data_IF_811696630313
#
_entry.id   IF_811696630313
#
_cell.length_a   1.000
_cell.length_b   1.000
_cell.length_c   1.000
_cell.angle_alpha   90.00
_cell.angle_beta   90.00
_cell.angle_gamma   90.00
#
_symmetry.space_group_name_H-M   'P 1'
#
loop_
_entity.id
_entity.type
_entity.pdbx_description
1 polymer ?
#
# COMPACT_ATOMS: atom_id res chain seq x y z
N UNK A 1 33.39 -8.99 5.41
CA UNK A 1 34.62 -8.37 4.08
C UNK A 1 35.35 -10.03 4.69
N UNK A 2 35.87 -10.51 2.89
CA UNK A 2 36.56 -11.61 3.02
C UNK A 2 38.26 -11.39 3.49
N UNK A 3 38.66 -12.21 3.95
CA UNK A 3 40.52 -12.22 4.31
C UNK A 3 41.34 -11.23 3.47
N UNK A 4 41.10 -11.65 2.21
CA UNK A 4 41.45 -10.63 0.63
C UNK A 4 40.69 -9.25 0.79
N UNK A 5 40.00 -8.47 1.75
CA UNK A 5 39.39 -7.24 2.05
C UNK A 5 38.07 -6.99 1.05
N UNK A 6 38.01 -7.81 0.24
CA UNK A 6 36.62 -7.69 -0.33
C UNK A 6 35.26 -7.52 0.37
N UNK A 7 34.27 -5.80 -0.09
CA UNK A 7 32.97 -6.21 0.75
C UNK A 7 31.78 -6.97 -0.34
N UNK A 8 31.50 -7.94 0.57
CA UNK A 8 30.40 -8.50 0.08
C UNK A 8 28.94 -7.98 0.41
N UNK A 9 27.56 -7.95 -0.06
CA UNK A 9 26.66 -7.67 0.31
C UNK A 9 26.47 -9.29 0.91
N UNK A 10 25.59 -9.08 2.36
CA UNK A 10 25.09 -10.17 2.90
C UNK A 10 23.62 -9.87 3.01
N UNK A 11 23.02 -10.84 3.29
CA UNK A 11 21.41 -10.94 3.56
C UNK A 11 20.19 -10.13 2.98
N UNK A 12 19.99 -10.92 1.62
CA UNK A 12 18.92 -10.19 0.80
C UNK A 12 17.86 -10.74 1.10
N UNK A 13 17.67 -10.95 2.09
CA UNK A 13 16.26 -11.82 2.46
C UNK A 13 15.27 -10.96 2.90
N UNK A 14 15.22 -9.78 2.40
CA UNK A 14 14.57 -8.31 2.13
C UNK A 14 14.55 -7.81 1.00
N UNK A 15 15.16 -8.70 -0.14
CA UNK A 15 15.78 -8.24 -1.50
C UNK A 15 13.88 -8.48 -2.11
N UNK A 16 13.61 -7.97 -3.31
CA UNK A 16 12.45 -8.07 -3.61
C UNK A 16 12.32 -7.69 -5.00
N UNK A 17 11.71 -8.59 -6.10
CA UNK A 17 11.54 -7.58 -7.72
C UNK A 17 10.51 -6.45 -7.50
N UNK A 18 11.17 -5.49 -7.76
CA UNK A 18 10.44 -4.03 -8.43
C UNK A 18 8.88 -4.95 -9.08
N UNK A 19 8.10 -4.63 -8.55
CA UNK A 19 6.58 -4.87 -8.82
C UNK A 19 6.16 -2.64 -8.80
N UNK A 20 5.63 -2.83 -9.46
CA UNK A 20 4.55 -1.63 -10.12
C UNK A 20 3.31 -1.70 -8.82
N UNK A 21 3.55 -1.57 -7.60
CA UNK A 21 2.42 -1.98 -6.71
C UNK A 21 2.22 -0.28 -5.98
N UNK A 22 1.50 0.74 -5.73
CA UNK A 22 1.14 2.00 -5.31
C UNK A 22 1.66 2.17 -4.08
N UNK A 23 2.03 0.95 -3.28
CA UNK A 23 2.55 1.15 -1.63
C UNK A 23 2.90 -0.31 -0.93
N UNK A 24 3.71 -0.25 -0.21
CA UNK A 24 4.32 -1.06 -0.04
C UNK A 24 3.58 -1.88 1.19
N UNK A 25 3.39 -3.40 1.40
CA UNK A 25 2.28 -3.98 2.47
C UNK A 25 3.24 -4.08 3.43
N UNK A 26 4.32 -3.91 3.79
CA UNK A 26 4.87 -4.34 5.29
C UNK A 26 5.54 -3.50 5.50
N UNK A 27 5.71 -2.64 6.84
CA UNK A 27 6.89 -1.62 7.02
C UNK A 27 7.91 -2.75 7.42
N UNK A 28 8.95 -2.80 6.04
CA UNK A 28 10.62 -3.06 5.90
C UNK A 28 11.05 -2.76 5.82
N UNK A 29 12.22 -2.27 7.06
CA UNK A 29 13.46 -1.65 7.46
C UNK A 29 14.08 -1.20 8.52
N UNK A 30 15.11 -1.19 8.67
CA UNK A 30 16.10 -1.35 9.82
C UNK A 30 15.90 0.53 10.13
N UNK A 31 15.46 0.80 11.52
CA UNK A 31 15.12 2.01 12.06
C UNK A 31 16.07 2.69 11.81
N UNK A 32 16.37 4.07 10.72
CA UNK A 32 17.52 4.85 10.54
C UNK A 32 18.12 4.83 9.02
N UNK A 33 17.81 3.29 8.57
CA UNK A 33 18.56 3.27 7.23
C UNK A 33 17.22 2.90 6.15
N UNK A 34 16.35 2.61 6.35
CA UNK A 34 14.97 2.77 5.81
C UNK A 34 14.55 3.89 5.41
N UNK A 35 14.24 3.83 4.01
CA UNK A 35 13.74 5.42 3.40
C UNK A 35 12.24 5.69 3.53
N UNK A 36 12.19 7.02 3.66
CA UNK A 36 10.83 7.46 4.27
C UNK A 36 9.88 6.27 3.52
N UNK A 37 9.64 6.54 2.33
CA UNK A 37 8.24 5.58 1.82
C UNK A 37 8.07 3.97 2.17
N UNK A 38 9.29 3.41 2.76
CA UNK A 38 8.92 2.23 3.38
C UNK A 38 8.44 2.41 4.72
N UNK A 39 7.76 3.70 5.26
CA UNK A 39 7.04 3.34 6.29
C UNK A 39 5.59 3.96 6.35
N UNK A 40 5.36 3.36 4.97
CA UNK A 40 3.56 2.77 4.43
C UNK A 40 3.74 4.17 3.63
N UNK A 41 4.38 5.32 3.08
CA UNK A 41 3.53 6.64 2.54
C UNK A 41 4.25 6.26 1.12
N UNK A 42 4.98 5.17 0.60
CA UNK A 42 4.99 5.20 -1.18
C UNK A 42 5.01 3.27 -1.24
N UNK A 43 5.83 2.83 -2.58
CA UNK A 43 6.01 2.05 -2.80
C UNK A 43 7.68 2.05 -2.69
N UNK A 44 8.14 0.94 -2.23
CA UNK A 44 9.98 1.44 -2.98
C UNK A 44 10.27 1.35 -4.25
N UNK A 45 11.03 1.52 -4.66
CA UNK A 45 11.73 1.32 -5.88
C UNK A 45 13.53 1.30 -5.41
N UNK A 46 13.81 1.29 -6.78
CA UNK A 46 15.41 1.52 -6.84
C UNK A 46 16.36 2.52 -6.05
N UNK A 47 15.24 3.83 -5.62
CA UNK A 47 15.69 4.73 -5.18
C UNK A 47 15.85 4.93 -3.28
N UNK A 48 15.15 3.75 -3.20
CA UNK A 48 14.90 3.15 -1.44
C UNK A 48 16.43 2.66 -1.32
N UNK A 49 16.86 1.82 -2.09
CA UNK A 49 18.04 1.59 -1.93
C UNK A 49 19.37 2.31 -1.78
N UNK A 50 18.80 3.33 -3.02
CA UNK A 50 19.99 4.53 -2.99
C UNK A 50 20.09 5.29 -1.41
N UNK A 51 18.69 5.48 -0.91
CA UNK A 51 18.37 6.13 0.18
C UNK A 51 19.12 5.64 1.29
N UNK A 52 19.76 4.22 1.55
CA UNK A 52 20.13 3.42 2.60
C UNK A 52 21.28 3.86 2.34
N UNK A 53 22.09 3.07 1.29
CA UNK A 53 23.53 3.49 0.59
C UNK A 53 23.62 5.03 1.47
N UNK A 54 23.30 6.15 0.99
CA UNK A 54 23.22 7.45 1.75
C UNK A 54 23.50 7.60 3.30
N UNK A 55 22.54 6.88 3.92
CA UNK A 55 22.33 6.91 5.30
C UNK A 55 24.47 5.94 5.92
N UNK A 56 24.65 5.13 4.73
CA UNK A 56 25.74 4.07 4.92
C UNK A 56 26.91 4.74 4.70
N UNK A 57 26.91 5.91 3.95
CA UNK A 57 28.07 7.06 3.43
C UNK A 57 27.88 7.68 4.72
N UNK A 58 26.91 8.35 5.02
CA UNK A 58 26.73 9.47 5.93
C UNK A 58 27.76 8.79 6.93
N UNK A 59 27.50 7.25 7.72
CA UNK A 59 27.98 6.62 8.93
C UNK A 59 29.05 6.56 8.82
N UNK A 60 29.79 6.05 7.84
CA UNK A 60 31.08 5.66 7.25
C UNK A 60 31.83 6.88 7.74
N UNK A 61 31.19 8.09 7.39
CA UNK A 61 31.97 9.65 6.78
C UNK A 61 31.67 10.44 8.61
N UNK A 62 31.05 9.86 9.66
CA UNK A 62 30.90 11.01 10.71
C UNK A 62 30.73 10.23 11.69
N UNK A 63 30.32 8.84 11.36
CA UNK A 63 29.95 7.70 13.14
C UNK A 63 28.21 7.99 13.09
N UNK A 64 27.78 9.13 12.81
CA UNK A 64 26.40 9.50 13.30
C UNK A 64 25.40 9.67 11.93
N UNK A 65 24.10 9.21 11.81
CA UNK A 65 22.86 9.77 11.29
C UNK A 65 22.76 10.87 10.60
N UNK A 66 22.13 10.59 9.72
CA UNK A 66 22.22 11.93 8.88
C UNK A 66 21.33 13.21 9.61
N UNK A 67 20.13 12.62 10.77
CA UNK A 67 19.71 13.61 10.71
C UNK A 67 20.47 14.67 12.42
N UNK A 68 21.85 13.77 12.35
CA UNK A 68 22.23 14.23 13.72
C UNK A 68 23.37 14.84 13.82
N UNK A 69 24.53 14.59 12.37
CA UNK A 69 24.77 15.08 12.02
C UNK A 69 25.42 14.36 10.33
N UNK A 70 25.46 15.53 9.28
CA UNK A 70 25.97 15.77 8.00
C UNK A 70 27.18 15.78 7.71
N UNK A 71 27.74 15.13 6.88
CA UNK A 71 28.81 14.46 6.13
C UNK A 71 29.39 15.86 5.62
N UNK A 72 30.67 16.02 5.29
CA UNK A 72 30.78 17.73 4.89
C UNK A 72 31.83 17.09 3.92
N UNK A 73 32.07 18.04 2.81
CA UNK A 73 32.82 18.18 1.92
C UNK A 73 31.84 17.58 0.51
N UNK A 74 32.55 16.46 -0.86
CA UNK A 74 32.33 16.11 -1.47
C UNK A 74 31.28 14.60 -1.49
N UNK A 75 31.90 13.89 -0.49
CA UNK A 75 31.20 12.84 -0.54
C UNK A 75 30.01 13.07 0.40
N UNK A 76 29.98 13.93 1.32
CA UNK A 76 29.12 14.61 2.19
C UNK A 76 27.49 15.00 1.22
N UNK A 77 27.92 15.81 0.22
CA UNK A 77 27.39 16.53 -0.93
C UNK A 77 26.17 15.02 -1.87
N UNK A 78 27.09 14.09 -2.28
CA UNK A 78 26.37 12.58 -2.65
C UNK A 78 25.53 12.28 -1.82
N UNK A 79 26.14 12.13 -0.28
CA UNK A 79 25.27 11.45 0.78
C UNK A 79 24.02 12.14 1.03
N UNK A 80 24.31 13.63 0.94
CA UNK A 80 23.08 14.34 1.51
C UNK A 80 21.70 14.06 0.02
N UNK A 81 22.32 14.38 -1.35
CA UNK A 81 21.10 13.80 -1.87
C UNK A 81 20.93 12.32 -2.33
N UNK A 82 21.56 11.50 -1.62
CA UNK A 82 20.86 10.09 -1.75
C UNK A 82 19.81 10.09 -0.55
N UNK A 83 19.81 10.61 0.87
CA UNK A 83 18.80 11.11 1.89
C UNK A 83 18.05 12.35 1.80
N UNK A 84 17.81 12.64 0.48
CA UNK A 84 16.36 13.83 0.54
C UNK A 84 14.95 12.68 0.64
N UNK A 85 13.89 13.54 1.02
CA UNK A 85 13.07 12.69 1.47
C UNK A 85 12.18 12.28 0.48
N UNK A 86 12.27 13.51 -0.81
CA UNK A 86 11.41 13.40 -2.02
C UNK A 86 12.64 12.27 -2.85
N UNK A 87 11.83 10.81 -3.55
CA UNK A 87 12.98 9.78 -4.28
C UNK A 87 13.51 10.55 -5.52
N UNK A 88 12.36 11.45 -6.23
CA UNK A 88 12.73 11.84 -7.39
C UNK A 88 13.89 12.86 -7.51
N UNK A 89 14.20 13.65 -6.66
CA UNK A 89 14.92 14.30 -6.01
C UNK A 89 16.70 13.50 -5.58
N UNK A 90 16.98 12.12 -5.30
CA UNK A 90 17.58 11.17 -5.54
C UNK A 90 18.40 11.21 -6.76
N UNK A 91 19.50 10.21 -6.64
CA UNK A 91 20.04 9.38 -7.68
C UNK A 91 18.88 8.49 -9.04
N UNK A 92 18.78 8.13 -10.12
CA UNK A 92 18.15 7.95 -10.43
C UNK A 92 18.55 6.10 -10.57
N UNK A 93 19.46 5.62 -10.21
CA UNK A 93 19.76 4.20 -10.50
C UNK A 93 21.55 4.55 -9.88
N UNK A 94 22.21 3.00 -9.56
CA UNK A 94 23.24 2.78 -8.70
C UNK A 94 23.91 2.92 -9.67
N UNK A 95 23.85 3.14 -10.88
CA UNK A 95 25.18 3.80 -11.78
C UNK A 95 25.58 4.74 -12.01
N UNK A 96 24.44 5.80 -11.57
CA UNK A 96 24.12 7.46 -11.42
C UNK A 96 24.55 7.87 -10.45
N UNK A 97 24.48 6.78 -9.15
CA UNK A 97 25.39 7.21 -7.71
C UNK A 97 27.04 6.74 -8.04
N UNK A 98 27.12 5.92 -8.80
CA UNK A 98 28.46 5.24 -8.49
C UNK A 98 28.92 6.24 -9.60
N UNK A 99 28.86 6.26 -10.60
CA UNK A 99 29.22 8.21 -11.58
C UNK A 99 30.04 9.25 -10.47
N UNK A 100 28.77 9.17 -9.85
CA UNK A 100 28.66 10.57 -8.96
C UNK A 100 30.14 10.19 -7.97
N UNK A 101 30.45 9.06 -7.26
CA UNK A 101 31.53 8.73 -6.01
C UNK A 101 32.49 8.66 -7.20
N UNK A 102 32.65 8.13 -8.10
CA UNK A 102 33.98 7.78 -8.93
C UNK A 102 34.23 9.19 -9.54
N UNK A 103 33.70 10.57 -9.39
CA UNK A 103 33.90 12.03 -9.95
C UNK A 103 33.49 12.57 -11.17
N UNK A 104 32.92 11.51 -12.03
CA UNK A 104 32.35 11.88 -13.00
C UNK A 104 31.09 12.85 -13.24
N UNK A 105 31.24 13.90 -12.98
CA UNK A 105 30.03 15.02 -12.18
C UNK A 105 29.22 15.26 -14.24
N UNK A 106 30.02 15.67 -15.49
CA UNK A 106 29.58 15.77 -16.40
C UNK A 106 28.84 14.82 -16.76
N UNK A 107 28.13 13.79 -16.40
CA UNK A 107 27.28 12.97 -16.76
C UNK A 107 25.54 12.98 -16.11
N UNK A 108 25.56 13.39 -15.09
CA UNK A 108 24.64 14.03 -13.82
C UNK A 108 22.96 14.98 -14.51
N UNK A 109 23.41 15.02 -15.47
CA UNK A 109 22.30 16.04 -16.17
C UNK A 109 21.24 15.38 -17.56
N UNK A 110 22.35 13.84 -17.75
CA UNK A 110 21.80 13.06 -19.04
C UNK A 110 20.28 12.50 -19.04
N UNK A 111 19.27 13.36 -19.54
CA UNK A 111 18.01 12.36 -19.48
C UNK A 111 18.00 11.21 -19.60
N UNK A 112 17.02 10.60 -20.26
CA UNK A 112 16.53 9.39 -20.38
C UNK A 112 16.92 8.60 -21.52
N UNK A 113 18.20 8.76 -21.91
CA UNK A 113 18.28 7.95 -23.38
C UNK A 113 19.30 6.64 -22.76
N UNK A 114 19.80 6.69 -21.83
CA UNK A 114 20.71 5.13 -21.47
C UNK A 114 19.87 4.16 -20.66
N UNK A 115 18.87 4.31 -21.09
CA UNK A 115 18.00 2.89 -20.09
C UNK A 115 18.31 1.53 -20.81
N UNK A 116 19.12 1.17 -21.96
CA UNK A 116 19.48 -0.04 -22.68
C UNK A 116 19.96 -0.69 -22.80
N UNK A 117 20.88 -0.32 -21.21
CA UNK A 117 22.02 -0.95 -21.02
C UNK A 117 21.43 -2.17 -19.44
N UNK A 118 20.48 -1.99 -18.90
CA UNK A 118 19.45 -2.64 -17.92
C UNK A 118 18.61 -3.34 -18.36
N UNK A 119 18.45 -3.42 -19.61
CA UNK A 119 17.39 -4.40 -20.30
C UNK A 119 18.16 -5.81 -20.74
N UNK A 120 19.25 -5.99 -20.00
CA UNK A 120 19.78 -7.83 -20.98
C UNK A 120 19.16 -8.77 -19.39
N UNK A 121 18.65 -8.02 -18.08
CA UNK A 121 18.69 -9.08 -17.12
C UNK A 121 17.48 -9.03 -16.62
N UNK A 122 16.25 -8.94 -17.84
CA UNK A 122 14.22 -8.86 -17.25
C UNK A 122 14.21 -9.88 -18.88
N UNK A 123 14.78 -11.35 -18.45
CA UNK A 123 14.22 -12.62 -19.02
C UNK A 123 13.26 -13.01 -17.92
N UNK A 124 12.35 -12.74 -18.85
CA UNK A 124 10.28 -13.42 -18.55
C UNK A 124 10.63 -15.06 -17.87
N UNK A 125 10.04 -15.88 -17.12
CA UNK A 125 9.23 -16.36 -17.47
C UNK A 125 7.76 -16.35 -17.87
N UNK A 126 7.17 -16.81 -18.39
CA UNK A 126 5.91 -17.40 -18.98
C UNK A 126 4.64 -17.01 -18.15
N UNK A 127 3.72 -17.08 -18.39
CA UNK A 127 2.56 -16.96 -17.21
C UNK A 127 1.34 -16.04 -17.09
N UNK A 128 0.46 -15.25 -17.57
CA UNK A 128 -0.36 -14.81 -16.59
C UNK A 128 -0.44 -13.64 -16.55
N UNK A 129 -0.65 -12.47 -17.31
CA UNK A 129 -0.94 -11.30 -16.82
C UNK A 129 -1.86 -10.56 -15.72
N UNK A 130 -1.52 -9.10 -14.98
CA UNK A 130 -2.43 -8.14 -15.34
C UNK A 130 -1.71 -6.58 -15.73
N UNK A 131 -2.24 -6.26 -16.09
CA UNK A 131 -1.74 -4.67 -16.24
C UNK A 131 -1.86 -3.71 -15.14
N UNK A 132 -1.17 -3.03 -14.89
CA UNK A 132 -0.93 -1.67 -14.29
C UNK A 132 -1.07 -0.69 -15.34
N UNK A 133 -2.90 -0.15 -14.79
CA UNK A 133 -3.27 0.76 -15.84
C UNK A 133 -4.28 1.24 -14.79
N UNK A 134 -4.13 2.83 -14.16
CA UNK A 134 -4.90 3.77 -13.78
C UNK A 134 -6.05 2.66 -12.42
N UNK A 135 -5.43 2.39 -11.41
CA UNK A 135 -6.15 2.03 -10.39
C UNK A 135 -7.55 2.82 -9.65
N UNK A 136 -7.06 4.01 -9.93
CA UNK A 136 -8.07 4.94 -9.01
C UNK A 136 -9.97 4.44 -9.00
N UNK A 137 -9.89 3.79 -10.14
CA UNK A 137 -11.14 3.34 -10.49
C UNK A 137 -11.73 1.95 -9.35
N UNK A 138 -10.58 1.17 -9.47
CA UNK A 138 -10.47 -0.15 -8.64
C UNK A 138 -10.55 0.03 -7.41
N UNK A 139 -10.13 1.38 -6.56
CA UNK A 139 -10.43 1.47 -5.46
C UNK A 139 -12.18 1.90 -5.25
N UNK A 140 -12.75 2.10 -6.40
CA UNK A 140 -14.25 2.04 -6.11
C UNK A 140 -15.10 0.30 -6.26
N UNK A 141 -14.45 -0.35 -6.79
CA UNK A 141 -14.63 -1.63 -6.88
C UNK A 141 -15.04 -2.51 -5.23
N UNK A 142 -16.38 -2.90 -5.36
CA UNK A 142 -17.01 -3.64 -3.56
C UNK A 142 -15.85 -4.11 -3.13
N UNK A 143 -15.76 -4.75 -2.06
CA UNK A 143 -14.88 -5.56 -1.13
C UNK A 143 -15.40 -7.04 -2.10
N UNK A 144 -13.82 -7.70 -1.64
CA UNK A 144 -13.25 -9.12 -2.96
C UNK A 144 -13.28 -8.85 -4.65
N UNK A 145 -13.59 -7.73 -4.95
CA UNK A 145 -13.59 -7.56 -6.82
C UNK A 145 -12.56 -7.04 -6.38
N UNK A 146 -11.74 -6.61 -5.59
CA UNK A 146 -10.68 -5.69 -5.70
C UNK A 146 -9.32 -6.68 -6.02
N UNK A 147 -9.27 -8.04 -5.43
CA UNK A 147 -8.34 -8.93 -5.67
C UNK A 147 -7.50 -9.95 -6.77
N UNK A 148 -8.49 -9.06 -7.77
CA UNK A 148 -7.64 -9.95 -9.19
C UNK A 148 -8.23 -10.90 -9.30
N UNK A 149 -8.42 -11.87 -8.25
CA UNK A 149 -7.94 -13.67 -8.05
C UNK A 149 -9.99 -14.11 -8.75
N UNK A 150 -9.64 -15.13 -9.41
CA UNK A 150 -11.28 -15.22 -10.02
C UNK A 150 -12.24 -16.21 -9.30
N UNK A 151 -11.30 -16.72 -8.61
CA UNK A 151 -12.19 -17.33 -7.42
C UNK A 151 -12.74 -16.62 -6.20
N UNK A 152 -11.97 -15.52 -5.86
CA UNK A 152 -12.69 -14.51 -5.08
C UNK A 152 -13.74 -13.89 -5.41
N UNK A 153 -13.30 -12.89 -6.96
CA UNK A 153 -14.79 -12.55 -7.46
C UNK A 153 -15.67 -13.57 -7.46
N UNK A 154 -15.75 -14.76 -7.98
CA UNK A 154 -16.79 -15.25 -8.11
C UNK A 154 -17.62 -15.62 -7.04
N UNK A 155 -16.39 -15.97 -5.37
CA UNK A 155 -17.59 -16.21 -4.08
C UNK A 155 -18.07 -14.81 -4.02
N UNK A 156 -17.65 -13.63 -3.65
CA UNK A 156 -18.13 -12.75 -3.37
C UNK A 156 -19.49 -12.15 -4.88
N UNK A 157 -19.21 -12.36 -5.97
CA UNK A 157 -20.47 -12.40 -6.60
C UNK A 157 -21.59 -13.03 -6.17
N UNK A 158 -20.95 -13.89 -5.68
CA UNK A 158 -22.67 -14.90 -5.72
C UNK A 158 -22.74 -14.54 -3.94
N UNK A 159 -22.63 -14.35 -3.36
CA UNK A 159 -22.72 -13.20 -1.53
C UNK A 159 -23.12 -11.95 -1.86
N UNK A 160 -23.11 -10.92 -3.03
CA UNK A 160 -23.60 -9.65 -3.39
C UNK A 160 -25.29 -10.43 -4.33
N UNK A 161 -24.96 -11.61 -4.97
CA UNK A 161 -26.35 -12.20 -5.33
C UNK A 161 -27.31 -12.41 -4.41
N UNK A 162 -26.90 -13.39 -3.35
CA UNK A 162 -27.73 -13.49 -2.34
C UNK A 162 -27.76 -12.41 -1.37
N UNK A 163 -27.15 -11.03 -1.01
CA UNK A 163 -27.77 -9.69 -0.82
C UNK A 163 -28.84 -9.52 -1.42
N UNK A 164 -28.53 -9.01 -2.59
CA UNK A 164 -29.48 -9.27 -3.83
C UNK A 164 -31.10 -9.93 -3.60
N UNK A 165 -30.66 -11.25 -3.37
CA UNK A 165 -32.27 -11.42 -3.65
C UNK A 165 -32.73 -11.70 -1.84
N UNK A 166 -32.20 -11.22 -0.57
CA UNK A 166 -32.79 -10.67 0.28
C UNK A 166 -33.29 -9.53 0.76
N UNK A 167 -32.90 -8.13 -0.04
CA UNK A 167 -33.06 -7.16 -0.77
C UNK A 167 -34.44 -6.95 -1.53
N UNK A 168 -34.79 -7.91 -2.58
CA UNK A 168 -35.51 -8.05 -3.32
C UNK A 168 -36.73 -9.19 -2.68
N UNK A 169 -36.51 -10.06 -2.19
CA UNK A 169 -37.69 -10.56 -1.10
C UNK A 169 -38.39 -9.95 -0.52
N UNK A 170 -37.31 -8.76 0.54
CA UNK A 170 -38.00 -7.69 1.89
C UNK A 170 -38.90 -6.50 0.69
N UNK A 171 -38.66 -6.79 -0.40
CA UNK A 171 -39.76 -5.92 -1.31
C UNK A 171 -40.83 -6.78 -1.85
N UNK A 172 -40.95 -7.67 -1.71
CA UNK A 172 -42.21 -8.68 -1.95
C UNK A 172 -43.34 -8.70 -0.91
N UNK A 173 -43.10 -8.68 0.13
CA UNK A 173 -43.78 -9.25 0.95
C UNK A 173 -44.42 -7.83 1.67
N UNK A 174 -44.09 -6.40 1.24
CA UNK A 174 -45.56 -5.45 1.68
C UNK A 174 -46.52 -4.58 0.64
N UNK A 175 -47.41 -4.30 0.80
CA UNK A 175 -48.58 -4.04 0.33
C UNK A 175 -48.07 -3.06 -0.54
N UNK A 176 -48.46 -2.87 -2.15
CA UNK A 176 -48.15 -2.18 -3.08
C UNK A 176 -49.27 -1.08 -2.82
N UNK A 177 -49.72 -0.09 -1.92
CA UNK A 177 -50.40 0.73 -1.32
C UNK A 177 -49.86 1.70 -0.56
N UNK A 178 -49.10 0.79 0.15
CA UNK A 178 -48.15 2.23 0.63
C UNK A 178 -46.79 1.80 0.67
N UNK A 179 -45.87 2.79 0.02
CA UNK A 179 -44.33 2.40 -0.32
C UNK A 179 -43.37 3.06 0.96
N UNK A 180 -43.43 2.17 1.74
CA UNK A 180 -42.36 2.31 3.24
C UNK A 180 -40.60 2.68 2.35
N UNK A 181 -40.55 3.45 1.67
CA UNK A 181 -39.17 3.84 1.16
C UNK A 181 -38.20 3.73 2.42
N UNK A 182 -38.61 4.10 3.73
CA UNK A 182 -37.73 4.53 4.50
C UNK A 182 -36.96 3.52 4.84
N UNK A 183 -37.87 1.99 5.78
CA UNK A 183 -37.51 0.75 5.82
C UNK A 183 -36.66 0.21 4.18
N UNK A 184 -37.44 0.12 3.21
CA UNK A 184 -36.29 -0.78 1.82
C UNK A 184 -35.00 0.04 2.08
N UNK A 185 -34.71 1.37 2.11
CA UNK A 185 -33.68 2.17 2.48
C UNK A 185 -32.63 1.65 3.98
N UNK A 186 -33.43 1.47 5.12
CA UNK A 186 -32.79 1.08 6.15
C UNK A 186 -31.98 -0.52 6.05
N UNK A 187 -32.91 -1.29 5.73
CA UNK A 187 -32.87 -2.57 4.86
C UNK A 187 -31.94 -2.94 4.21
N UNK A 188 -31.86 -1.92 3.39
CA UNK A 188 -30.36 -2.48 2.19
C UNK A 188 -29.02 -1.71 3.03
N UNK A 189 -29.37 -0.56 3.70
CA UNK A 189 -28.03 0.06 4.17
C UNK A 189 -27.61 -1.34 5.75
N UNK A 190 -28.25 -1.76 6.33
CA UNK A 190 -28.04 -2.58 7.01
C UNK A 190 -27.73 -3.89 6.36
N UNK A 191 -27.79 -4.13 5.45
CA UNK A 191 -27.16 -5.34 4.64
C UNK A 191 -25.91 -5.08 4.39
N UNK A 192 -25.50 -3.78 3.59
CA UNK A 192 -24.60 -3.59 3.20
C UNK A 192 -23.18 -2.94 3.53
N UNK A 193 -23.99 -2.19 4.98
CA UNK A 193 -22.93 -1.21 5.45
C UNK A 193 -21.61 -2.18 6.13
N UNK A 194 -22.29 -3.16 6.83
CA UNK A 194 -21.12 -4.51 7.26
C UNK A 194 -20.17 -5.27 6.27
N UNK A 195 -20.11 -5.13 5.09
CA UNK A 195 -19.46 -5.84 3.97
C UNK A 195 -18.42 -4.59 3.90
N UNK A 196 -19.39 -3.41 3.75
CA UNK A 196 -17.95 -2.64 3.27
C UNK A 196 -17.42 -2.14 4.11
N UNK A 197 -17.74 -1.76 5.54
CA UNK A 197 -17.01 -2.03 6.69
C UNK A 197 -15.91 -3.33 6.79
N UNK A 198 -16.40 -4.46 7.05
CA UNK A 198 -15.57 -5.74 6.66
C UNK A 198 -14.52 -5.77 6.03
N UNK A 199 -14.94 -5.45 4.51
CA UNK A 199 -14.13 -5.18 3.59
C UNK A 199 -13.04 -4.09 3.00
N UNK A 200 -12.89 -3.61 4.19
CA UNK A 200 -12.32 -2.22 4.23
C UNK A 200 -12.18 -1.29 3.26
N UNK A 201 -13.82 -1.06 3.17
CA UNK A 201 -13.69 -0.49 1.90
C UNK A 201 -13.82 1.20 1.83
N UNK A 202 -12.81 1.93 1.15
CA UNK A 202 -12.12 3.78 0.75
C UNK A 202 -11.21 3.25 2.27
N UNK A 203 -10.61 2.10 2.53
CA UNK A 203 -9.52 2.31 3.95
C UNK A 203 -10.54 2.94 5.05
N UNK A 204 -11.98 3.06 5.31
CA UNK A 204 -12.92 3.23 6.08
C UNK A 204 -12.32 2.61 8.07
N UNK A 205 -11.77 1.22 8.07
CA UNK A 205 -10.72 0.96 8.95
C UNK A 205 -9.51 1.67 9.50
N UNK A 206 -9.01 2.13 8.53
CA UNK A 206 -7.93 3.30 8.80
C UNK A 206 -8.33 4.28 9.42
N UNK A 207 -9.62 5.03 9.09
CA UNK A 207 -9.85 6.17 9.62
C UNK A 207 -10.39 5.87 11.01
N UNK A 208 -10.92 4.74 12.00
CA UNK A 208 -11.31 4.05 12.70
C UNK A 208 -9.65 3.73 13.47
N UNK A 209 -8.42 4.13 13.37
CA UNK A 209 -7.47 3.34 13.70
C UNK A 209 -7.41 2.05 14.06
N UNK A 210 -8.31 0.95 13.09
CA UNK A 210 -7.94 -0.09 14.12
C UNK A 210 -6.53 -0.39 13.19
N UNK A 211 -5.72 0.07 12.47
CA UNK A 211 -4.88 -0.72 11.88
C UNK A 211 -3.30 -0.26 12.60
N UNK A 212 -3.69 0.48 13.42
CA UNK A 212 -2.53 0.59 14.88
C UNK A 212 -2.44 -0.62 15.55
N UNK A 213 -3.29 -1.63 15.86
CA UNK A 213 -3.50 -2.87 16.54
C UNK A 213 -2.68 -3.82 15.73
N UNK A 214 -1.35 -3.99 16.30
CA UNK A 214 -0.36 -4.98 15.22
C UNK A 214 -0.46 -6.76 15.98
N UNK A 215 -1.54 -6.69 16.51
CA UNK A 215 -2.16 -7.89 17.19
C UNK A 215 -3.23 -8.51 15.63
N UNK A 216 -2.72 -9.37 14.83
CA UNK A 216 -3.83 -9.52 14.20
C UNK A 216 -5.39 -10.37 14.65
N UNK A 217 -5.74 -11.20 15.75
CA UNK A 217 -6.75 -11.82 16.44
C UNK A 217 -7.67 -10.73 17.10
N UNK A 218 -6.52 -9.51 17.93
CA UNK A 218 -7.22 -8.65 18.32
C UNK A 218 -7.60 -7.67 17.49
N UNK A 219 -7.17 -7.41 16.49
CA UNK A 219 -7.69 -6.42 14.82
C UNK A 219 -8.57 -7.19 14.41
N UNK A 220 -9.23 -8.30 14.17
CA UNK A 220 -10.33 -9.32 13.74
C UNK A 220 -11.27 -9.23 14.45
N UNK A 221 -11.27 -9.86 16.10
CA UNK A 221 -12.18 -9.18 17.17
C UNK A 221 -12.62 -7.76 17.16
N UNK A 222 -12.03 -6.70 17.13
CA UNK A 222 -12.55 -5.62 17.67
C UNK A 222 -13.12 -5.07 15.86
N UNK A 223 -13.36 -5.62 14.74
CA UNK A 223 -13.38 -5.74 13.47
C UNK A 223 -14.83 -6.18 13.64
N UNK A 224 -15.24 -7.39 13.78
CA UNK A 224 -16.00 -8.07 14.14
C UNK A 224 -17.26 -7.44 14.90
N UNK A 225 -16.43 -6.51 16.43
CA UNK A 225 -16.94 -5.91 17.36
C UNK A 225 -17.95 -4.91 16.37
N UNK A 226 -16.83 -4.16 15.90
CA UNK A 226 -17.93 -3.00 14.98
C UNK A 226 -18.48 -3.57 14.06
N UNK A 227 -18.40 -4.58 13.61
CA UNK A 227 -19.74 -4.85 12.48
C UNK A 227 -20.71 -5.06 13.63
N UNK A 228 -20.60 -6.41 14.18
CA UNK A 228 -21.86 -6.20 14.89
C UNK A 228 -22.73 -4.97 15.70
N UNK A 229 -22.22 -3.58 16.05
CA UNK A 229 -22.42 -2.39 16.84
C UNK A 229 -23.46 -1.79 15.69
N UNK A 230 -22.20 -1.51 14.29
CA UNK A 230 -22.56 -1.02 12.89
C UNK A 230 -24.32 -1.64 12.94
N UNK A 231 -24.42 -3.08 12.47
CA UNK A 231 -25.63 -3.74 12.63
C UNK A 231 -26.77 -3.21 13.13
N UNK A 232 -26.48 -3.23 15.03
CA UNK A 232 -27.55 -2.65 15.71
C UNK A 232 -27.87 -1.45 15.65
N UNK A 233 -27.07 -0.36 15.26
CA UNK A 233 -26.99 0.69 15.09
C UNK A 233 -27.75 0.89 14.04
N UNK A 234 -27.86 -0.26 13.02
CA UNK A 234 -28.71 0.45 11.46
C UNK A 234 -30.23 -0.22 12.54
N UNK A 235 -30.44 -1.37 12.63
CA UNK A 235 -31.91 -2.00 13.29
C UNK A 235 -32.26 -1.08 14.32
N UNK A 236 -31.82 -0.52 14.94
CA UNK A 236 -32.12 0.97 15.92
C UNK A 236 -32.69 2.44 15.29
N UNK A 237 -31.70 2.27 14.03
CA UNK A 237 -32.32 3.62 13.61
C UNK A 237 -33.62 3.39 12.35
N UNK A 238 -33.46 1.60 12.11
CA UNK A 238 -34.91 1.73 11.58
C UNK A 238 -36.31 1.50 12.40
N UNK A 239 -35.54 1.26 13.37
CA UNK A 239 -36.73 1.09 14.71
C UNK A 239 -37.54 2.28 15.11
N UNK A 240 -36.63 3.66 14.97
CA UNK A 240 -36.86 4.92 15.07
C UNK A 240 -37.22 5.40 14.41
N UNK A 241 -37.36 5.04 13.02
CA UNK A 241 -37.69 5.77 11.70
C UNK A 241 -39.25 5.02 11.43
N UNK A 242 -39.50 4.15 11.71
CA UNK A 242 -41.03 3.36 11.99
C UNK A 242 -41.26 3.84 12.94
N UNK A 243 -40.95 4.20 14.38
CA UNK A 243 -41.79 4.86 15.17
C UNK A 243 -42.33 6.34 15.00
N UNK A 244 -41.24 7.13 13.80
CA UNK A 244 -41.13 7.97 13.89
C UNK A 244 -42.23 8.65 12.93
N UNK A 245 -42.19 7.51 11.47
CA UNK A 245 -43.29 7.71 10.08
C UNK A 245 -44.11 6.63 10.51
#
# INVERSE_FOLDING_TARGET
MTPEGELRLLDMNAAKYYRQAARDTQLIGTHGYAAPEQYGFGASDVRTDIYSVGVVINQMLTGHFPNEQMAQGRLGRIAERCVRMNPEERYPSAAALLAALCGNEEDASVGPENAQAGKAFSQKPAGGGQKAGNDGWRSFLPPGFRSGNPAIMLFSAMGYLLMLSVILDYRGERNASDPDWAGQVGMTLAVLLPVLFMGNYRNVQERVGLNRVENRFLRWLLILAGDVALFFLAVLVLMILDAVF
#
